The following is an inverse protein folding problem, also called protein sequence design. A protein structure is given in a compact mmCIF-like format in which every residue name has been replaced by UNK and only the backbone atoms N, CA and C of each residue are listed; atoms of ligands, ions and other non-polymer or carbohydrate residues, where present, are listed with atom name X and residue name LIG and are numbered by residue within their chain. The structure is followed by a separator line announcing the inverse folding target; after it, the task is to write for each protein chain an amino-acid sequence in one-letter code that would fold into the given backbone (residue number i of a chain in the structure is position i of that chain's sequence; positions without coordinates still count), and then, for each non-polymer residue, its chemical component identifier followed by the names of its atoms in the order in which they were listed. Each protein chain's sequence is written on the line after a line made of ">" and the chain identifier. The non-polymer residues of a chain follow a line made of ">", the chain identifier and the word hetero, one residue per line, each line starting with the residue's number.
data_IF_516453241305
#
_entry.id   IF_516453241305
#
_cell.length_a   1.000
_cell.length_b   1.000
_cell.length_c   1.000
_cell.angle_alpha   90.00
_cell.angle_beta   90.00
_cell.angle_gamma   90.00
#
_symmetry.space_group_name_H-M   'P 1'
#
loop_
_entity.id
_entity.type
_entity.pdbx_description
1 polymer ?
#
# COMPACT_ATOMS: atom_id res chain seq x y z
N UNK A 1 1.38 10.97 25.11
CA UNK A 1 1.01 10.29 23.67
C UNK A 1 2.38 10.32 23.46
N UNK A 2 3.44 9.65 22.43
CA UNK A 2 4.58 9.78 22.12
C UNK A 2 4.45 10.91 20.81
N UNK A 3 5.48 12.00 21.07
CA UNK A 3 5.32 12.96 19.76
C UNK A 3 6.30 11.81 18.77
N UNK A 4 5.47 11.48 17.70
CA UNK A 4 6.34 11.31 16.37
C UNK A 4 6.99 11.91 15.71
N UNK A 5 8.21 12.30 15.07
CA UNK A 5 8.66 12.97 14.25
C UNK A 5 8.92 12.37 13.37
N UNK A 6 8.91 12.75 12.11
CA UNK A 6 9.60 12.21 10.85
C UNK A 6 11.01 12.96 10.37
N UNK A 7 11.72 11.99 9.73
CA UNK A 7 12.91 12.14 9.23
C UNK A 7 13.00 10.82 7.78
N UNK A 8 12.71 11.90 6.42
CA UNK A 8 12.87 11.65 5.36
C UNK A 8 13.61 11.03 5.34
N UNK A 9 15.32 11.20 5.70
CA UNK A 9 16.66 11.02 4.84
C UNK A 9 17.14 9.95 5.44
N UNK A 10 16.16 9.15 6.00
CA UNK A 10 16.26 7.90 6.73
C UNK A 10 15.48 7.10 6.12
N UNK A 11 14.41 7.05 5.45
CA UNK A 11 12.98 6.38 4.73
C UNK A 11 13.60 5.55 3.89
N UNK A 12 14.24 5.24 3.19
CA UNK A 12 14.93 4.44 2.22
C UNK A 12 15.72 3.37 2.90
N UNK A 13 16.79 3.41 3.79
CA UNK A 13 17.34 2.64 4.46
C UNK A 13 16.78 1.95 5.16
N UNK A 14 15.68 2.27 6.35
CA UNK A 14 14.82 1.76 7.53
C UNK A 14 13.45 1.11 6.80
N UNK A 15 12.46 1.51 5.55
CA UNK A 15 11.50 1.42 5.38
C UNK A 15 11.21 0.88 3.65
N UNK A 16 12.50 0.93 3.20
CA UNK A 16 12.44 0.55 1.25
C UNK A 16 11.70 -1.11 1.38
N UNK A 17 12.63 -2.28 1.51
CA UNK A 17 12.20 -3.39 2.39
C UNK A 17 11.63 -3.73 2.79
N UNK A 18 10.79 -3.15 3.84
CA UNK A 18 9.78 -3.56 4.52
C UNK A 18 8.02 -3.27 3.65
N UNK A 19 8.36 -1.82 2.98
CA UNK A 19 7.10 -1.39 1.82
C UNK A 19 7.43 -2.00 0.82
N UNK A 20 8.40 -2.55 0.41
CA UNK A 20 8.18 -3.61 -0.85
C UNK A 20 8.09 -5.11 -0.99
N UNK A 21 8.62 -5.45 0.97
CA UNK A 21 8.10 -7.00 0.80
C UNK A 21 6.67 -6.82 1.24
N UNK A 22 5.66 -5.72 1.78
CA UNK A 22 4.48 -5.47 2.18
C UNK A 22 3.81 -5.44 0.66
N UNK A 23 4.00 -4.63 -0.71
CA UNK A 23 3.93 -4.06 -2.01
C UNK A 23 3.41 -5.95 -2.96
N UNK A 24 4.75 -6.10 -2.74
CA UNK A 24 4.99 -7.35 -3.54
C UNK A 24 4.26 -8.50 -3.45
N UNK A 25 3.80 -8.95 -2.43
CA UNK A 25 2.66 -9.84 -2.13
C UNK A 25 1.40 -9.59 -2.39
N UNK A 26 0.83 -7.92 -2.67
CA UNK A 26 0.21 -7.98 -3.38
C UNK A 26 -0.32 -7.71 -4.60
N UNK A 27 0.58 -7.09 -5.28
CA UNK A 27 0.70 -6.46 -6.91
C UNK A 27 1.65 -7.88 -7.56
N UNK A 28 2.39 -8.63 -6.90
CA UNK A 28 2.82 -10.03 -8.08
C UNK A 28 3.69 -9.59 -8.87
N UNK A 29 3.92 -7.76 -9.07
CA UNK A 29 4.74 -7.23 -9.79
C UNK A 29 5.65 -6.47 -9.25
N UNK A 30 7.36 -7.08 -9.73
CA UNK A 30 8.28 -5.84 -8.86
C UNK A 30 8.61 -4.34 -9.19
N UNK A 31 8.25 -4.57 -10.67
CA UNK A 31 8.49 -2.75 -11.23
C UNK A 31 7.32 -2.57 -10.34
N UNK A 32 6.48 -2.41 -10.93
CA UNK A 32 4.99 -1.94 -10.38
C UNK A 32 5.35 -1.74 -8.49
N UNK A 33 5.63 -2.89 -7.81
CA UNK A 33 6.16 -2.72 -6.52
C UNK A 33 7.02 -1.74 -6.20
N UNK A 34 7.98 -1.58 -7.03
CA UNK A 34 9.47 -0.45 -6.60
C UNK A 34 8.19 1.01 -6.74
N UNK A 35 7.85 1.31 -7.80
CA UNK A 35 7.13 2.18 -8.19
C UNK A 35 6.01 2.83 -7.10
N UNK A 36 5.42 1.82 -6.40
CA UNK A 36 4.09 1.84 -5.91
C UNK A 36 5.36 2.52 -4.32
N UNK A 37 6.20 1.82 -4.21
CA UNK A 37 7.00 2.53 -3.12
C UNK A 37 7.44 3.53 -3.41
N UNK A 38 8.63 4.00 -4.42
CA UNK A 38 9.13 5.43 -4.78
C UNK A 38 8.08 6.36 -4.65
N UNK A 39 6.55 6.07 -5.43
CA UNK A 39 5.49 6.98 -5.40
C UNK A 39 4.95 7.46 -3.91
N UNK A 40 5.37 6.60 -2.65
CA UNK A 40 4.71 6.27 -1.73
C UNK A 40 5.60 7.72 -0.74
N UNK A 41 7.30 7.45 -0.89
CA UNK A 41 8.07 8.26 -0.36
C UNK A 41 7.81 9.49 -1.22
N UNK A 42 7.65 9.67 -2.41
CA UNK A 42 7.58 11.25 -3.11
C UNK A 42 5.92 11.79 -2.26
N UNK A 43 4.79 10.84 -1.84
CA UNK A 43 3.59 11.41 -1.35
C UNK A 43 3.57 11.77 -0.05
N UNK A 44 4.61 10.93 0.56
CA UNK A 44 5.23 11.46 2.11
C UNK A 44 5.59 12.72 2.17
N UNK A 45 6.77 12.87 1.75
CA UNK A 45 7.43 13.62 1.45
C UNK A 45 6.84 15.25 1.04
N UNK A 46 6.16 15.33 0.10
CA UNK A 46 5.00 16.10 0.03
C UNK A 46 3.45 16.65 0.83
N UNK A 47 3.63 15.20 1.35
CA UNK A 47 1.85 15.64 2.78
C UNK A 47 2.93 15.55 4.15
N UNK A 48 4.30 16.10 4.40
CA UNK A 48 4.88 15.73 5.84
C UNK A 48 4.47 16.93 6.95
N UNK A 49 3.73 18.43 6.26
CA UNK A 49 3.34 19.41 7.10
C UNK A 49 1.72 19.09 7.66
N UNK A 50 1.27 17.51 6.67
CA UNK A 50 -0.10 17.34 7.27
C UNK A 50 0.31 16.01 8.27
N UNK A 51 1.63 15.77 8.63
CA UNK A 51 1.47 14.54 9.94
C UNK A 51 1.30 15.22 11.02
N UNK A 52 0.64 14.76 11.91
CA UNK A 52 0.01 14.97 13.42
C UNK A 52 0.77 14.35 13.95
N UNK A 53 1.71 13.36 14.08
CA UNK A 53 2.33 12.52 14.77
C UNK A 53 2.08 11.65 15.50
N UNK A 54 0.52 11.00 15.74
CA UNK A 54 -0.48 10.53 16.03
C UNK A 54 -0.05 9.19 15.74
N UNK A 55 0.43 8.59 14.69
CA UNK A 55 0.93 7.68 14.67
C UNK A 55 2.48 7.38 14.01
N UNK A 56 3.08 5.84 14.80
CA UNK A 56 4.19 6.11 14.06
C UNK A 56 4.77 6.72 12.46
N UNK A 57 5.80 6.85 12.05
CA UNK A 57 6.24 7.01 10.79
C UNK A 57 6.01 6.02 9.83
N UNK A 58 6.50 4.80 9.95
CA UNK A 58 6.24 3.29 9.83
C UNK A 58 4.32 3.02 8.98
N UNK A 59 3.97 3.61 10.65
CA UNK A 59 2.51 3.11 10.22
C UNK A 59 1.78 4.43 9.05
N UNK A 60 2.42 5.64 9.18
CA UNK A 60 1.90 6.09 8.11
C UNK A 60 1.86 6.21 6.97
N UNK A 61 3.34 5.95 6.56
CA UNK A 61 3.92 5.36 4.96
C UNK A 61 2.94 4.22 4.70
N UNK A 62 2.65 3.84 5.53
CA UNK A 62 1.74 2.16 5.13
C UNK A 62 0.64 2.73 4.78
N UNK A 63 -0.17 3.26 5.49
CA UNK A 63 -1.30 3.92 5.01
C UNK A 63 -1.34 4.89 3.77
N UNK A 64 -0.06 5.95 3.54
CA UNK A 64 -0.03 5.87 2.41
C UNK A 64 -0.07 5.06 1.34
N UNK A 65 0.79 4.04 1.02
CA UNK A 65 0.87 3.01 0.34
C UNK A 65 0.06 2.18 0.16
N UNK A 66 -1.14 1.56 1.26
CA UNK A 66 -2.30 1.14 0.92
C UNK A 66 -3.16 2.15 0.18
N UNK A 67 -3.34 3.32 0.68
CA UNK A 67 -4.32 3.94 -0.51
C UNK A 67 -3.90 3.76 -1.78
N UNK A 68 -1.98 3.96 -2.09
CA UNK A 68 -1.82 3.38 -3.56
C UNK A 68 -2.32 2.51 -4.47
N UNK A 69 -1.73 1.19 -3.77
CA UNK A 69 -2.35 0.17 -4.21
C UNK A 69 -4.02 -0.22 -4.37
N UNK A 70 -4.78 0.74 -3.41
CA UNK A 70 -6.51 0.38 -3.83
C UNK A 70 -6.64 1.28 -5.44
N UNK A 71 -5.77 2.42 -5.13
CA UNK A 71 -5.70 3.16 -6.77
C UNK A 71 -5.00 2.62 -7.67
N UNK A 72 -4.07 2.25 -7.46
CA UNK A 72 -3.11 1.28 -8.69
C UNK A 72 -4.63 -0.13 -9.40
N UNK A 73 -5.19 -0.98 -8.60
CA UNK A 73 -6.05 -1.61 -9.15
C UNK A 73 -7.65 -0.97 -9.44
N UNK A 74 -7.78 0.24 -8.90
CA UNK A 74 -9.48 1.35 -9.35
C UNK A 74 -9.19 1.57 -10.73
N UNK A 75 -7.67 1.86 -11.15
CA UNK A 75 -6.92 2.10 -12.44
C UNK A 75 -7.16 1.07 -13.16
N UNK A 76 -7.03 0.18 -12.92
CA UNK A 76 -6.50 -0.87 -13.80
C UNK A 76 -8.19 -1.67 -14.06
N UNK A 77 -8.81 -1.56 -12.82
CA UNK A 77 -10.44 -2.08 -13.01
C UNK A 77 -11.55 -1.25 -13.82
N UNK A 78 -10.87 0.26 -13.71
CA UNK A 78 -11.25 0.98 -14.96
C UNK A 78 -12.08 0.56 -16.29
N UNK A 79 -12.92 0.83 -17.15
CA UNK A 79 -13.03 1.00 -18.87
C UNK A 79 -11.88 0.88 -19.05
N UNK A 80 -11.34 1.95 -19.22
CA UNK A 80 -10.08 2.99 -19.81
C UNK A 80 -9.27 2.02 -19.61
N UNK A 81 -8.80 1.60 -17.91
CA UNK A 81 -7.63 0.48 -17.82
C UNK A 81 -7.82 -0.77 -18.65
N UNK A 82 -8.87 -1.14 -18.94
CA UNK A 82 -8.92 -2.46 -19.32
C UNK A 82 -8.99 -2.37 -20.54
N UNK A 83 -9.29 -0.98 -21.28
CA UNK A 83 -8.74 -0.67 -22.55
C UNK A 83 -7.14 -0.54 -23.19
N UNK A 84 -5.97 -0.08 -22.09
CA UNK A 84 -4.94 0.32 -22.04
C UNK A 84 -4.30 -1.26 -22.12
N UNK A 85 -4.86 -1.92 -21.56
CA UNK A 85 -4.24 -3.39 -20.77
C UNK A 85 -4.38 -4.25 -22.03
N UNK A 86 -5.99 -4.06 -22.61
CA UNK A 86 -5.87 -5.26 -24.14
C UNK A 86 -4.80 -4.47 -25.49
N UNK A 87 -4.74 -3.54 -25.62
CA UNK A 87 -3.50 -3.17 -26.16
C UNK A 87 -2.03 -3.31 -25.99
N UNK A 88 -1.98 -3.52 -24.77
CA UNK A 88 -0.75 -4.71 -24.63
C UNK A 88 -0.44 -5.66 -25.04
N UNK A 89 -1.66 -6.36 -24.25
CA UNK A 89 -1.68 -7.86 -24.53
C UNK A 89 -2.09 -8.23 -26.13
N UNK A 90 -1.80 -7.86 -27.33
CA UNK A 90 -1.93 -7.96 -28.56
C UNK A 90 -1.19 -8.38 -28.86
N UNK A 91 -0.32 -8.90 -28.85
CA UNK A 91 1.36 -9.77 -29.17
C UNK A 91 1.59 -10.44 -28.79
N UNK A 92 0.68 -11.33 -28.31
CA UNK A 92 1.38 -13.04 -28.15
C UNK A 92 -0.08 -13.36 -28.00
N UNK A 93 -0.25 -14.70 -28.74
CA UNK A 93 -0.73 -15.87 -28.84
C UNK A 93 -1.12 -16.96 -27.54
N UNK A 94 -2.45 -16.69 -27.48
CA UNK A 94 -2.83 -17.59 -26.39
C UNK A 94 -2.32 -18.14 -25.08
N UNK A 95 -3.11 -17.98 -24.27
CA UNK A 95 -3.89 -19.03 -23.60
C UNK A 95 -3.86 -18.24 -21.67
N UNK A 96 -5.44 -18.46 -21.54
CA UNK A 96 -5.85 -18.84 -20.11
C UNK A 96 -6.52 -17.40 -19.56
N UNK A 97 -7.48 -17.80 -19.43
CA UNK A 97 -8.76 -16.95 -18.67
C UNK A 97 -8.26 -16.90 -17.34
N UNK A 98 -7.99 -16.27 -16.99
CA UNK A 98 -7.15 -16.00 -15.27
C UNK A 98 -7.37 -14.94 -14.55
N UNK A 99 -8.15 -14.13 -14.94
CA UNK A 99 -8.97 -13.18 -14.50
C UNK A 99 -10.35 -12.63 -13.25
N UNK A 100 -11.06 -14.63 -13.15
CA UNK A 100 -11.67 -13.91 -12.42
C UNK A 100 -11.65 -15.01 -10.52
N UNK A 101 -10.86 -15.29 -10.16
CA UNK A 101 -10.29 -15.39 -9.17
C UNK A 101 -9.44 -14.84 -7.96
N UNK A 102 -9.44 -13.59 -7.60
CA UNK A 102 -9.25 -12.55 -6.70
C UNK A 102 -9.47 -11.41 -6.24
N UNK A 103 -10.96 -12.24 -5.47
CA UNK A 103 -11.61 -11.54 -4.83
C UNK A 103 -11.27 -11.17 -3.57
N UNK A 104 -10.38 -10.30 -3.27
CA UNK A 104 -9.49 -9.98 -1.70
C UNK A 104 -10.66 -10.93 -0.69
N UNK A 105 -9.87 -11.79 -0.08
CA UNK A 105 -10.66 -12.38 1.14
C UNK A 105 -11.49 -11.72 2.15
N UNK A 106 -12.51 -11.21 2.55
CA UNK A 106 -12.80 -10.27 3.59
C UNK A 106 -11.82 -10.30 4.80
N UNK A 107 -11.75 -11.83 5.09
CA UNK A 107 -11.90 -12.53 6.35
C UNK A 107 -9.94 -12.64 6.22
N UNK A 108 -9.32 -12.22 4.82
CA UNK A 108 -7.53 -12.56 5.44
C UNK A 108 -6.96 -11.52 6.20
N UNK A 109 -7.46 -11.92 7.82
CA UNK A 109 -6.55 -11.38 8.99
C UNK A 109 -5.22 -11.65 9.20
N UNK A 110 -4.62 -10.71 8.92
CA UNK A 110 -2.96 -10.91 9.01
C UNK A 110 -2.72 -10.45 10.24
N UNK A 111 -1.83 -10.93 10.71
CA UNK A 111 -1.11 -10.82 11.90
C UNK A 111 -0.95 -9.26 12.32
N UNK A 112 -0.65 -8.80 11.51
CA UNK A 112 -0.63 -6.81 11.14
C UNK A 112 -2.01 -6.60 11.53
N UNK A 113 -2.86 -6.87 11.31
CA UNK A 113 -4.39 -6.51 11.45
C UNK A 113 -4.90 -6.91 12.48
N UNK A 114 -4.08 -7.91 13.60
CA UNK A 114 -4.73 -8.42 14.94
C UNK A 114 -4.21 -7.38 15.63
N UNK A 115 -2.56 -6.82 15.71
CA UNK A 115 -2.15 -5.85 15.86
C UNK A 115 -2.44 -4.61 15.82
N UNK A 116 -2.57 -4.36 14.44
CA UNK A 116 -3.61 -2.88 14.59
C UNK A 116 -4.80 -2.64 15.67
N UNK A 117 -5.77 -3.82 15.23
CA UNK A 117 -6.86 -3.99 16.15
C UNK A 117 -6.71 -3.88 17.68
N UNK A 118 -5.26 -4.34 18.06
CA UNK A 118 -5.26 -4.26 19.66
C UNK A 118 -5.06 -3.10 19.81
N UNK A 119 -4.00 -2.40 18.94
CA UNK A 119 -3.21 -0.73 19.42
C UNK A 119 -4.53 -0.06 19.18
N UNK A 120 -5.57 -0.24 18.76
CA UNK A 120 -6.70 1.13 18.53
C UNK A 120 -7.80 0.81 19.57
N UNK A 121 -7.98 -0.54 20.26
CA UNK A 121 -8.93 -1.00 21.31
C UNK A 121 -8.10 -0.57 22.88
N UNK A 122 -6.51 -0.61 22.61
CA UNK A 122 -5.63 0.07 23.72
C UNK A 122 -6.27 1.57 23.47
N UNK A 123 -6.25 2.28 22.60
CA UNK A 123 -6.15 3.74 22.10
C UNK A 123 -7.90 4.53 22.73
N UNK A 124 -8.70 3.56 22.27
CA UNK A 124 -10.15 3.89 22.58
C UNK A 124 -10.60 3.53 24.05
N UNK A 125 -9.94 2.59 24.79
CA UNK A 125 -10.06 2.27 26.43
C UNK A 125 -9.11 3.78 27.24
N UNK A 126 -8.16 4.18 26.41
CA UNK A 126 -7.13 5.33 26.94
C UNK A 126 -8.16 6.31 26.97
N UNK A 127 -9.33 7.00 26.08
CA UNK A 127 -10.18 7.89 25.84
C UNK A 127 -11.18 7.77 26.57
N UNK A 128 -11.75 6.82 27.37
CA UNK A 128 -13.20 6.66 28.55
C UNK A 128 -12.34 7.00 29.55
#
# INVERSE_FOLDING_TARGET
>A
MAEHTLNPDTWIDKYSDYLFNYTISRVNDREIAKDLVQETFFAGLKSMKNFKGEASESTWLISILKRKIIDHYRKINSAKGKAEVRINYSDAESEGDWLEEQVADPFDKTAEDKLENEELGDAIMNCL
#
